data_IF_424217217712
#
_entry.id   IF_424217217712
#
_cell.length_a   1.000
_cell.length_b   1.000
_cell.length_c   1.000
_cell.angle_alpha   90.00
_cell.angle_beta   90.00
_cell.angle_gamma   90.00
#
_symmetry.space_group_name_H-M   'P 1'
#
loop_
_entity.id
_entity.type
_entity.pdbx_description
1 polymer ?
#
# COMPACT_ATOMS: atom_id res chain seq x y z
N UNK A 1 -1.36 -3.82 17.85
CA UNK A 1 0.25 -3.62 18.52
C UNK A 1 0.90 -4.37 17.54
N UNK A 2 0.83 -5.26 16.37
CA UNK A 2 1.82 -5.93 15.66
C UNK A 2 1.93 -5.17 14.47
N UNK A 3 1.12 -4.02 13.79
CA UNK A 3 1.40 -3.41 12.46
C UNK A 3 2.50 -1.98 13.14
N UNK A 4 3.12 -1.79 14.02
CA UNK A 4 4.12 -0.96 14.54
C UNK A 4 5.54 -1.66 14.14
N UNK A 5 5.58 -2.78 13.82
CA UNK A 5 6.93 -3.13 14.45
C UNK A 5 7.44 -3.57 13.00
N UNK A 6 6.12 -4.38 11.83
CA UNK A 6 6.21 -4.12 10.40
C UNK A 6 6.77 -3.13 9.75
N UNK A 7 6.06 -1.95 10.45
CA UNK A 7 6.20 -0.57 9.59
C UNK A 7 8.08 0.07 10.09
N UNK A 8 8.33 -0.43 11.01
CA UNK A 8 9.63 0.21 11.23
C UNK A 8 10.82 -0.61 10.88
N UNK A 9 10.05 -2.16 10.60
CA UNK A 9 11.13 -2.80 9.73
C UNK A 9 11.55 -2.40 8.42
N UNK A 10 10.49 -2.12 7.53
CA UNK A 10 10.62 -1.29 6.10
C UNK A 10 10.81 0.04 6.14
N UNK A 11 11.01 0.58 6.78
CA UNK A 11 11.51 1.95 6.93
C UNK A 11 13.02 2.47 7.15
N UNK A 12 13.42 1.37 8.48
CA UNK A 12 14.83 1.22 8.55
C UNK A 12 15.60 0.43 8.02
N UNK A 13 14.96 -0.55 7.26
CA UNK A 13 15.59 -1.57 5.97
C UNK A 13 15.61 -0.46 4.73
N UNK A 14 15.07 0.30 4.50
CA UNK A 14 15.47 1.33 3.32
C UNK A 14 16.10 2.21 3.51
N UNK A 15 16.33 2.54 4.86
CA UNK A 15 17.30 3.87 5.55
C UNK A 15 18.44 2.99 5.78
N UNK A 16 18.80 2.04 5.88
CA UNK A 16 20.24 1.51 6.41
C UNK A 16 20.74 0.60 5.04
N UNK A 17 19.82 0.53 3.89
CA UNK A 17 20.49 -0.68 2.93
C UNK A 17 20.96 0.38 1.83
N UNK A 18 20.51 1.65 1.38
CA UNK A 18 20.66 2.42 0.57
C UNK A 18 22.16 3.68 1.04
N UNK A 19 23.16 2.95 0.32
CA UNK A 19 24.25 4.00 -0.33
C UNK A 19 23.75 5.16 -0.79
N UNK A 20 23.22 5.54 -0.32
CA UNK A 20 22.62 7.18 -1.38
C UNK A 20 23.21 8.14 -2.50
N UNK A 21 24.37 7.00 -3.11
CA UNK A 21 25.41 7.71 -3.65
C UNK A 21 25.03 7.55 -5.40
N UNK A 22 23.63 7.78 -5.77
CA UNK A 22 23.31 8.11 -6.97
C UNK A 22 22.47 9.28 -6.83
N UNK A 23 22.63 10.71 -6.97
CA UNK A 23 23.05 11.74 -8.05
C UNK A 23 21.73 12.09 -8.96
N UNK A 24 21.73 13.64 -8.61
CA UNK A 24 20.90 14.21 -9.74
C UNK A 24 19.68 13.73 -9.90
N UNK A 25 18.76 14.66 -9.39
CA UNK A 25 17.56 15.25 -9.41
C UNK A 25 16.30 14.44 -10.25
N UNK A 26 16.24 13.46 -10.78
CA UNK A 26 14.92 12.57 -11.25
C UNK A 26 14.95 11.15 -11.52
N UNK A 27 15.53 10.61 -10.87
CA UNK A 27 15.75 9.20 -10.80
C UNK A 27 15.50 8.40 -9.36
N UNK A 28 14.41 9.00 -8.71
CA UNK A 28 13.15 8.27 -8.17
C UNK A 28 13.53 6.67 -8.48
N UNK A 29 13.91 5.98 -7.28
CA UNK A 29 13.72 3.94 -7.17
C UNK A 29 12.15 4.01 -7.42
N UNK A 30 11.99 2.69 -8.59
CA UNK A 30 10.81 2.53 -9.26
C UNK A 30 10.13 1.30 -8.25
N UNK A 31 8.95 1.46 -7.99
CA UNK A 31 8.20 0.40 -6.94
C UNK A 31 7.49 0.00 -7.12
N UNK A 32 7.45 -1.62 -7.72
CA UNK A 32 6.37 -2.16 -7.68
C UNK A 32 5.71 -2.74 -6.71
N UNK A 33 4.23 -2.08 -6.06
CA UNK A 33 3.83 -3.05 -5.45
C UNK A 33 2.36 -3.94 -5.92
N UNK A 34 2.54 -5.21 -5.37
CA UNK A 34 1.36 -6.14 -5.68
C UNK A 34 0.59 -6.69 -4.96
N UNK A 35 -1.13 -6.00 -5.27
CA UNK A 35 -1.96 -6.21 -4.57
C UNK A 35 -2.18 -6.71 -5.00
N UNK A 36 -2.57 -8.02 -6.05
CA UNK A 36 -3.28 -8.25 -7.03
C UNK A 36 -4.22 -9.98 -6.33
N UNK A 37 -3.46 -10.44 -4.84
CA UNK A 37 -3.88 -11.47 -4.18
C UNK A 37 -4.40 -11.02 -2.31
N UNK A 38 -4.22 -9.19 -2.53
CA UNK A 38 -4.92 -8.62 -0.94
C UNK A 38 -6.54 -9.18 -1.19
N UNK A 39 -6.88 -9.50 -0.26
CA UNK A 39 -8.13 -9.62 0.37
C UNK A 39 -8.54 -8.57 1.19
N UNK A 40 -10.07 -8.01 0.49
CA UNK A 40 -11.22 -7.23 1.24
C UNK A 40 -10.81 -7.76 2.55
N UNK A 41 -11.63 -6.47 3.33
CA UNK A 41 -11.39 -6.21 4.39
C UNK A 41 -12.87 -7.51 5.08
N UNK A 42 -13.22 -8.17 6.00
CA UNK A 42 -14.67 -8.37 6.39
C UNK A 42 -15.49 -7.43 6.59
N UNK A 43 -17.01 -8.28 5.80
CA UNK A 43 -17.68 -7.11 5.75
C UNK A 43 -18.17 -6.68 7.33
N UNK A 44 -17.84 -7.32 8.28
CA UNK A 44 -18.12 -7.30 9.76
C UNK A 44 -17.37 -6.34 10.16
N UNK A 45 -15.95 -6.00 9.97
CA UNK A 45 -15.37 -5.01 9.68
C UNK A 45 -15.65 -3.27 9.10
N UNK A 46 -16.06 -4.00 7.64
CA UNK A 46 -16.12 -2.44 7.15
C UNK A 46 -17.47 -2.01 7.62
N UNK A 47 -17.94 -2.98 7.97
CA UNK A 47 -19.49 -2.33 8.32
C UNK A 47 -19.54 -1.19 9.92
N UNK A 48 -18.74 -1.77 10.58
CA UNK A 48 -18.41 -0.98 12.04
C UNK A 48 -17.92 0.04 11.86
N UNK A 49 -16.82 -0.09 11.10
CA UNK A 49 -16.43 0.96 10.41
C UNK A 49 -17.30 2.47 10.04
N UNK A 50 -17.40 1.91 8.94
CA UNK A 50 -18.84 2.64 8.05
C UNK A 50 -19.94 3.81 9.43
N UNK A 51 -20.59 2.65 10.19
CA UNK A 51 -20.75 3.31 11.06
C UNK A 51 -20.47 4.00 11.93
N UNK A 52 -19.26 3.87 12.68
CA UNK A 52 -18.43 4.84 13.22
C UNK A 52 -18.17 6.39 12.71
N UNK A 53 -17.82 5.71 11.32
CA UNK A 53 -17.82 7.14 10.70
C UNK A 53 -19.15 8.02 9.92
N UNK A 54 -19.70 7.49 9.74
CA UNK A 54 -21.45 8.05 10.20
C UNK A 54 -21.54 8.98 11.05
N UNK A 55 -21.53 8.13 12.16
CA UNK A 55 -21.41 8.91 13.34
C UNK A 55 -20.85 10.17 13.65
N UNK A 56 -19.61 10.31 13.49
CA UNK A 56 -18.68 11.39 13.66
C UNK A 56 -19.43 12.43 12.46
N UNK A 57 -19.31 12.17 11.23
CA UNK A 57 -19.87 13.12 10.66
C UNK A 57 -21.38 13.52 10.56
N UNK A 58 -22.46 12.68 11.63
CA UNK A 58 -23.83 13.57 11.99
C UNK A 58 -23.18 14.62 12.63
N UNK A 59 -22.12 14.72 13.71
CA UNK A 59 -22.00 15.69 14.26
C UNK A 59 -21.26 16.62 13.75
N UNK A 60 -20.45 16.52 12.64
CA UNK A 60 -19.87 17.59 11.80
C UNK A 60 -20.80 18.55 11.07
N UNK A 61 -21.81 17.28 10.97
CA UNK A 61 -23.34 18.54 9.87
C UNK A 61 -23.64 19.00 11.17
N UNK A 62 -23.58 18.99 11.83
CA UNK A 62 -25.04 19.47 13.20
C UNK A 62 -23.88 20.50 13.50
N UNK A 63 -22.88 20.93 13.71
CA UNK A 63 -21.62 21.86 14.46
C UNK A 63 -21.99 22.86 12.79
N UNK A 64 -21.87 21.96 11.62
CA UNK A 64 -21.99 22.90 10.36
C UNK A 64 -23.26 23.65 10.64
N UNK A 65 -24.40 22.90 11.01
CA UNK A 65 -25.91 23.93 10.35
C UNK A 65 -25.93 24.85 11.43
N UNK A 66 -25.32 24.68 12.49
CA UNK A 66 -25.78 25.56 13.88
C UNK A 66 -24.88 27.14 13.26
N UNK A 67 -23.68 26.82 12.21
CA UNK A 67 -23.20 28.09 11.37
C UNK A 67 -23.48 28.67 10.28
N UNK A 68 -25.07 28.18 9.96
CA UNK A 68 -25.84 28.46 9.12
C UNK A 68 -25.09 27.86 7.72
N UNK A 69 -23.86 26.78 7.60
CA UNK A 69 -24.21 25.73 6.58
C UNK A 69 -24.63 24.77 6.50
N UNK A 70 -25.11 24.37 5.01
CA UNK A 70 -25.25 23.36 4.62
C UNK A 70 -24.76 22.39 3.98
N UNK A 71 -24.17 21.25 4.29
CA UNK A 71 -22.96 20.40 3.52
C UNK A 71 -23.70 19.08 2.95
N UNK A 72 -23.61 18.64 2.08
CA UNK A 72 -23.57 16.98 1.59
C UNK A 72 -22.24 16.02 2.26
N UNK A 73 -22.53 15.21 2.97
CA UNK A 73 -21.06 14.48 3.58
C UNK A 73 -21.21 13.00 3.15
N UNK A 74 -20.68 12.59 2.47
CA UNK A 74 -21.21 10.92 2.17
C UNK A 74 -20.01 10.04 2.66
N UNK A 75 -20.34 9.40 3.66
CA UNK A 75 -18.99 8.27 4.06
C UNK A 75 -18.70 7.39 2.56
N UNK A 76 -17.71 7.49 1.82
CA UNK A 76 -17.75 6.04 0.97
C UNK A 76 -15.95 5.62 1.64
N UNK A 77 -16.68 4.35 2.20
CA UNK A 77 -14.97 3.22 2.60
C UNK A 77 -14.76 2.25 1.25
N UNK A 78 -13.32 2.30 1.26
CA UNK A 78 -12.85 1.28 0.49
C UNK A 78 -12.47 -0.34 1.06
N UNK A 79 -13.26 -0.96 0.83
CA UNK A 79 -13.11 -2.50 1.15
C UNK A 79 -11.75 -3.20 1.51
N UNK A 80 -11.21 -2.44 -0.07
CA UNK A 80 -9.41 -3.19 0.01
C UNK A 80 -8.45 -2.70 0.93
N UNK A 81 -7.68 -3.59 1.21
CA UNK A 81 -6.08 -2.79 1.66
C UNK A 81 -5.30 -3.00 0.92
N UNK A 82 -5.49 -1.26 0.73
CA UNK A 82 -4.41 -0.95 -0.54
C UNK A 82 -3.21 0.29 -0.04
N UNK A 83 -2.39 0.07 -0.85
CA UNK A 83 -1.15 1.12 -0.51
C UNK A 83 -1.89 2.62 -0.86
N UNK A 84 -2.82 2.54 -1.63
CA UNK A 84 -3.66 3.89 -2.32
C UNK A 84 -4.58 4.18 -1.25
N UNK A 85 -4.71 3.62 -0.31
CA UNK A 85 -5.89 4.12 0.65
C UNK A 85 -5.32 4.63 2.08
N UNK A 86 -4.60 6.02 1.93
CA UNK A 86 -4.42 6.49 2.76
C UNK A 86 -4.94 7.58 4.16
N UNK A 87 -6.64 7.04 4.03
CA UNK A 87 -7.64 7.66 4.91
C UNK A 87 -8.27 6.49 5.88
N UNK A 88 -8.07 5.31 5.22
CA UNK A 88 -8.36 3.72 5.87
C UNK A 88 -7.19 3.65 7.04
N UNK A 89 -8.22 2.99 8.41
CA UNK A 89 -7.04 2.05 9.08
C UNK A 89 -6.60 0.23 8.53
N UNK A 90 -7.11 0.32 7.75
CA UNK A 90 -6.74 -1.29 7.37
C UNK A 90 -5.57 -0.94 5.68
N UNK A 91 -5.59 -0.05 4.91
CA UNK A 91 -4.65 0.42 3.94
C UNK A 91 -2.94 0.33 4.42
N UNK A 92 -2.69 0.52 3.49
CA UNK A 92 -1.09 0.63 3.82
C UNK A 92 -1.10 2.04 3.23
N UNK A 93 -1.76 3.10 2.99
CA UNK A 93 -1.53 4.52 2.19
C UNK A 93 -0.66 5.65 2.80
N UNK A 94 -0.57 5.07 4.55
CA UNK A 94 0.21 5.72 4.99
C UNK A 94 1.94 5.70 4.73
N UNK A 95 2.02 3.71 4.68
CA UNK A 95 3.07 4.15 4.10
C UNK A 95 3.65 3.84 2.65
N UNK A 96 2.65 3.83 1.92
CA UNK A 96 2.62 4.45 0.37
C UNK A 96 2.90 5.98 0.28
N UNK A 97 2.51 6.63 0.92
CA UNK A 97 2.95 8.34 0.81
C UNK A 97 4.23 8.57 1.45
N UNK A 98 4.94 7.39 2.46
CA UNK A 98 5.96 7.74 3.11
C UNK A 98 7.52 7.41 1.92
N UNK A 99 7.05 5.94 1.04
CA UNK A 99 7.30 5.52 0.20
C UNK A 99 7.40 6.69 -0.83
N UNK A 100 6.95 6.90 -1.15
CA UNK A 100 6.24 8.30 -2.63
C UNK A 100 7.71 9.54 -2.31
N UNK A 101 8.06 9.94 -0.82
CA UNK A 101 8.96 10.86 -0.62
C UNK A 101 9.91 10.53 -1.15
N UNK A 102 10.52 9.21 -1.40
CA UNK A 102 11.69 8.94 -1.69
C UNK A 102 11.45 8.25 -3.06
N UNK A 103 10.86 7.49 -3.43
CA UNK A 103 10.70 6.68 -4.45
C UNK A 103 9.16 6.91 -5.34
N UNK A 104 9.62 6.30 -6.76
CA UNK A 104 7.88 6.48 -7.48
C UNK A 104 7.15 5.02 -7.25
N UNK A 105 6.21 5.02 -6.87
CA UNK A 105 5.25 3.81 -6.72
C UNK A 105 4.29 3.84 -7.52
N UNK A 106 4.25 2.13 -8.36
CA UNK A 106 3.08 1.70 -9.35
C UNK A 106 2.78 0.21 -8.65
N UNK A 107 1.00 0.78 -7.96
CA UNK A 107 0.31 -0.30 -7.25
C UNK A 107 -0.48 -0.78 -8.22
N UNK A 108 -0.80 -2.08 -8.08
CA UNK A 108 -0.96 -3.05 -9.35
C UNK A 108 -2.33 -4.52 -7.97
N UNK A 109 -3.33 -3.57 -8.78
CA UNK A 109 -4.59 -4.86 -7.80
C UNK A 109 -5.01 -5.90 -8.83
N UNK A 110 -4.54 -6.15 -10.10
CA UNK A 110 -4.70 -7.52 -10.60
C UNK A 110 -3.46 -7.56 -12.57
N UNK A 111 -3.88 -9.32 -12.17
CA UNK A 111 -3.03 -9.41 -13.56
C UNK A 111 -1.31 -10.45 -13.09
N UNK A 112 -0.88 -10.96 -13.92
CA UNK A 112 0.29 -12.48 -13.32
C UNK A 112 1.24 -11.05 -13.46
N UNK A 113 2.07 -11.36 -12.76
CA UNK A 113 3.48 -10.46 -12.90
C UNK A 113 4.54 -11.64 -13.64
N UNK A 114 5.17 -10.86 -14.97
CA UNK A 114 6.62 -11.55 -15.82
C UNK A 114 7.45 -10.71 -15.72
N UNK A 115 8.61 -11.87 -16.19
CA UNK A 115 10.03 -11.03 -15.46
C UNK A 115 10.34 -9.95 -16.47
N UNK A 116 9.45 -9.65 -17.61
CA UNK A 116 9.13 -8.22 -18.61
C UNK A 116 8.55 -6.94 -17.93
N UNK A 117 7.53 -7.52 -16.62
CA UNK A 117 7.22 -6.27 -16.65
C UNK A 117 8.09 -6.20 -15.14
N UNK A 118 8.90 -7.06 -14.18
CA UNK A 118 9.58 -6.76 -13.39
C UNK A 118 10.51 -6.14 -13.29
N UNK A 119 11.39 -6.30 -14.40
CA UNK A 119 12.84 -5.38 -14.60
C UNK A 119 12.22 -3.80 -15.44
N UNK A 120 11.07 -3.27 -15.75
CA UNK A 120 10.78 -2.01 -15.40
C UNK A 120 10.98 -1.55 -14.10
N UNK A 121 11.42 -1.80 -13.24
CA UNK A 121 11.29 -1.51 -11.70
C UNK A 121 12.28 -2.37 -10.74
N UNK A 122 12.86 -1.19 -9.66
CA UNK A 122 13.87 -1.15 -9.12
C UNK A 122 13.63 -1.78 -7.56
N UNK A 123 12.28 -1.92 -7.33
CA UNK A 123 12.25 -2.87 -6.09
C UNK A 123 10.44 -3.55 -6.37
N UNK A 124 10.27 -5.21 -5.91
CA UNK A 124 8.89 -5.46 -5.45
C UNK A 124 8.82 -5.91 -4.24
N UNK A 125 7.62 -5.02 -3.71
CA UNK A 125 6.69 -5.14 -2.64
C UNK A 125 5.56 -5.69 -3.06
N UNK A 126 5.89 -7.16 -1.84
CA UNK A 126 4.91 -7.97 -2.08
C UNK A 126 4.07 -8.14 -1.08
N UNK A 127 2.76 -7.37 -1.39
CA UNK A 127 1.04 -7.80 -0.13
C UNK A 127 0.58 -8.71 -0.60
N UNK A 128 0.81 -10.02 0.56
CA UNK A 128 0.30 -11.09 0.37
C UNK A 128 -0.12 -11.88 1.61
N UNK A 129 -1.79 -11.71 1.64
CA UNK A 129 -2.44 -12.60 2.46
C UNK A 129 -2.12 -14.00 2.53
N UNK A 130 -2.76 -15.12 1.72
CA UNK A 130 -3.21 -16.29 1.27
C UNK A 130 -2.98 -17.10 0.04
N UNK A 131 -3.31 -16.17 -1.38
CA UNK A 131 -3.07 -16.72 -2.43
C UNK A 131 -1.73 -16.90 -2.99
N UNK A 132 -1.18 -18.53 -2.83
CA UNK A 132 -0.05 -18.11 -4.54
C UNK A 132 0.20 -18.02 -5.84
N UNK A 133 1.21 -17.62 -5.43
CA UNK A 133 1.50 -17.36 -7.05
C UNK A 133 1.69 -18.29 -8.09
N UNK A 134 1.36 -18.27 -9.18
CA UNK A 134 1.40 -19.46 -10.28
C UNK A 134 2.69 -19.79 -10.55
N UNK A 135 3.30 -20.97 -10.91
CA UNK A 135 4.86 -21.18 -10.95
C UNK A 135 5.49 -20.17 -11.73
N UNK A 136 4.82 -20.14 -12.84
CA UNK A 136 4.86 -19.26 -14.29
C UNK A 136 6.04 -17.52 -13.37
N UNK A 137 4.89 -17.64 -12.22
CA UNK A 137 5.07 -16.13 -11.70
C UNK A 137 5.92 -16.36 -10.53
N UNK A 138 6.17 -17.07 -10.09
CA UNK A 138 7.45 -17.62 -8.86
C UNK A 138 8.48 -17.36 -9.89
N UNK A 139 8.80 -18.03 -10.83
CA UNK A 139 9.78 -17.87 -11.74
C UNK A 139 10.63 -16.27 -12.25
N UNK A 140 9.42 -16.03 -12.44
CA UNK A 140 9.56 -14.47 -12.71
C UNK A 140 10.16 -13.77 -11.53
N UNK A 141 9.45 -13.73 -10.48
CA UNK A 141 9.58 -13.39 -9.25
C UNK A 141 11.42 -13.48 -9.02
N UNK A 142 11.64 -15.07 -9.17
CA UNK A 142 13.50 -15.46 -9.00
C UNK A 142 14.23 -15.11 -9.85
N UNK A 143 13.46 -15.19 -10.54
CA UNK A 143 14.57 -14.37 -11.86
C UNK A 143 14.88 -13.00 -11.59
N UNK A 144 14.00 -12.09 -11.49
CA UNK A 144 13.96 -10.98 -11.30
C UNK A 144 14.54 -10.34 -9.71
N UNK A 145 14.55 -11.19 -8.88
CA UNK A 145 15.64 -11.28 -7.24
C UNK A 145 16.93 -11.90 -7.67
N UNK A 146 17.22 -12.69 -8.82
CA UNK A 146 18.54 -12.93 -9.17
C UNK A 146 19.19 -12.28 -10.30
N UNK A 147 18.30 -11.13 -10.62
CA UNK A 147 19.08 -10.52 -11.49
C UNK A 147 19.88 -8.89 -10.83
N UNK A 148 18.89 -8.49 -9.71
CA UNK A 148 19.24 -7.22 -9.06
C UNK A 148 19.83 -7.27 -8.19
N UNK A 149 20.63 -6.01 -7.60
CA UNK A 149 20.95 -6.42 -5.99
C UNK A 149 18.91 -6.08 -5.45
N UNK A 150 18.48 -6.86 -5.31
CA UNK A 150 17.19 -6.22 -4.42
C UNK A 150 17.21 -6.81 -3.44
N UNK A 151 16.35 -6.23 -2.32
CA UNK A 151 15.77 -6.63 -1.07
C UNK A 151 14.13 -6.56 -1.65
N UNK A 152 13.80 -8.33 -1.73
CA UNK A 152 12.22 -8.68 -1.74
C UNK A 152 11.75 -8.25 0.06
N UNK A 153 10.39 -7.71 -0.25
CA UNK A 153 9.81 -7.28 1.23
C UNK A 153 8.33 -8.09 1.27
N UNK A 154 8.35 -8.88 1.82
CA UNK A 154 6.89 -9.47 2.09
C UNK A 154 6.12 -8.84 3.24
N UNK A 155 5.41 -8.46 3.04
CA UNK A 155 4.23 -7.64 3.87
C UNK A 155 3.10 -8.86 4.42
N UNK A 156 3.29 -9.65 5.30
CA UNK A 156 2.85 -10.87 5.95
C UNK A 156 1.88 -10.19 6.92
N UNK A 157 0.40 -10.64 7.04
CA UNK A 157 -0.58 -10.29 8.31
C UNK A 157 -1.51 -11.74 8.46
#
# INVERSE_FOLDING_TARGET
>A
MKSAIVLGFVIMLLTASVDLSANKDDDKLRVLVDESRVHAVDEATLEAYTSEMEEKIEEIRTALQQLGLSVTIEVVCDEHCSFNNAGEPWGFGLAGSKVEEIASITTRESGTLSYAILMKYDILVIALFEKEYAAAEVDAIKKFVDSVTIHTYVLCY
#
